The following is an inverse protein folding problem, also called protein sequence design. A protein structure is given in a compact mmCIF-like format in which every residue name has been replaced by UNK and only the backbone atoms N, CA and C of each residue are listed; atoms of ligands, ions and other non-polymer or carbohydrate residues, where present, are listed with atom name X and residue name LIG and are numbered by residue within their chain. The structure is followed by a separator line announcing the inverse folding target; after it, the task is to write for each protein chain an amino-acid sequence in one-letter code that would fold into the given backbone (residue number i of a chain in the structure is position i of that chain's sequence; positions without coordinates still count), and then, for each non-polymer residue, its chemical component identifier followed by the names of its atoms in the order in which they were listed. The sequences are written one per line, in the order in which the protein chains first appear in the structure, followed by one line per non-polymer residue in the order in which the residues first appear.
data_IF_975761794321
#
_entry.id   IF_975761794321
#
_cell.length_a   1.000
_cell.length_b   1.000
_cell.length_c   1.000
_cell.angle_alpha   90.00
_cell.angle_beta   90.00
_cell.angle_gamma   90.00
#
_symmetry.space_group_name_H-M   'P 1'
#
loop_
_entity.id
_entity.type
_entity.pdbx_description
1 polymer ?
#
# COMPACT_ATOMS: atom_id res chain seq x y z
N UNK A 1 -9.25 -9.80 -4.46
CA UNK A 1 -7.80 -10.39 -4.25
C UNK A 1 -6.50 -9.58 -4.30
N UNK A 2 -6.80 -9.46 -5.68
CA UNK A 2 -5.61 -8.35 -6.37
C UNK A 2 -5.71 -7.15 -4.98
N UNK A 3 -6.35 -6.63 -5.00
CA UNK A 3 -7.13 -5.46 -4.21
C UNK A 3 -6.05 -5.17 -2.86
N UNK A 4 -6.27 -6.26 -2.11
CA UNK A 4 -5.87 -6.80 -0.76
C UNK A 4 -4.39 -7.00 -0.90
N UNK A 5 -4.65 -7.46 -1.72
CA UNK A 5 -2.79 -7.90 -2.14
C UNK A 5 -1.90 -6.57 -2.63
N UNK A 6 -2.63 -5.61 -2.99
CA UNK A 6 -1.88 -4.08 -3.53
C UNK A 6 -2.09 -3.54 -2.67
N UNK A 7 -3.19 -3.36 -1.55
CA UNK A 7 -3.07 -2.52 -0.80
C UNK A 7 -2.21 -2.18 0.28
N UNK A 8 -1.74 -4.00 0.74
CA UNK A 8 -1.35 -4.21 1.68
C UNK A 8 0.26 -4.26 1.64
N UNK A 9 1.03 -4.40 -0.20
CA UNK A 9 2.09 -4.58 -0.50
C UNK A 9 2.60 -2.77 -0.56
N UNK A 10 1.69 -1.38 0.00
CA UNK A 10 2.23 -0.28 -0.30
C UNK A 10 1.37 0.13 1.37
N UNK A 11 0.75 -0.36 1.83
CA UNK A 11 0.10 0.08 3.26
C UNK A 11 1.25 -0.46 4.22
N UNK A 12 1.36 -1.34 4.00
CA UNK A 12 1.80 -2.34 5.64
C UNK A 12 3.30 -1.89 5.87
N UNK A 13 4.17 -1.63 4.40
CA UNK A 13 5.78 -1.14 4.62
C UNK A 13 5.41 -0.16 4.80
N UNK A 14 5.22 0.86 4.73
CA UNK A 14 5.24 2.04 4.45
C UNK A 14 4.48 2.57 6.45
N UNK A 15 3.62 1.90 6.64
CA UNK A 15 3.08 1.89 8.05
C UNK A 15 4.51 1.10 9.05
N UNK A 16 5.21 0.51 8.29
CA UNK A 16 6.42 -0.74 9.46
C UNK A 16 7.24 0.53 9.43
N UNK A 17 7.63 1.48 8.27
CA UNK A 17 8.54 2.52 8.45
C UNK A 17 8.48 3.53 8.98
N UNK A 18 6.57 3.95 9.07
CA UNK A 18 6.76 5.55 9.69
C UNK A 18 6.55 5.34 10.91
N UNK A 19 6.60 4.24 11.71
CA UNK A 19 6.25 3.80 12.92
C UNK A 19 7.53 3.25 14.12
N UNK A 20 8.59 2.29 13.55
CA UNK A 20 9.61 2.06 13.78
C UNK A 20 11.13 2.20 12.83
N UNK A 21 10.50 3.38 12.25
CA UNK A 21 12.11 4.15 11.98
C UNK A 21 11.64 5.64 12.29
N UNK A 22 12.95 6.45 12.32
CA UNK A 22 12.88 7.43 12.73
C UNK A 22 12.66 8.53 11.43
N UNK A 23 11.53 8.44 10.53
CA UNK A 23 11.57 9.13 9.38
C UNK A 23 11.45 10.10 9.14
N UNK A 24 12.31 11.32 8.87
CA UNK A 24 11.95 12.53 8.60
C UNK A 24 10.71 13.17 7.45
N UNK A 25 9.86 14.04 8.48
CA UNK A 25 8.42 14.02 7.71
C UNK A 25 7.49 13.38 7.91
N UNK A 26 7.16 12.40 8.87
CA UNK A 26 6.16 11.76 9.32
C UNK A 26 4.96 12.35 9.27
N UNK A 27 5.01 13.59 10.15
CA UNK A 27 3.38 14.02 9.93
C UNK A 27 3.06 14.33 8.43
N UNK A 28 3.31 14.98 7.60
CA UNK A 28 3.35 14.86 6.15
C UNK A 28 3.08 13.55 5.38
N UNK A 29 3.55 12.43 5.90
CA UNK A 29 2.84 11.17 5.59
C UNK A 29 1.77 11.28 5.91
N UNK A 30 1.58 11.53 7.24
CA UNK A 30 0.22 10.85 7.64
C UNK A 30 -0.95 11.58 6.88
N UNK A 31 -0.56 13.34 6.35
CA UNK A 31 -1.14 14.13 6.23
C UNK A 31 -2.03 13.57 4.72
N UNK A 32 -0.56 13.28 3.89
CA UNK A 32 -0.84 12.57 2.37
C UNK A 32 -1.93 10.95 2.46
N UNK A 33 -1.57 10.34 3.36
CA UNK A 33 -2.58 9.07 3.46
C UNK A 33 -3.84 9.15 4.00
N UNK A 34 -4.06 10.86 4.68
CA UNK A 34 -5.49 10.74 5.34
C UNK A 34 -5.85 11.49 4.24
N UNK A 35 -5.47 12.49 3.12
CA UNK A 35 -6.17 12.99 2.16
C UNK A 35 -6.29 11.67 1.12
N UNK A 36 -5.62 10.58 0.87
CA UNK A 36 -5.94 9.72 0.05
C UNK A 36 -6.93 8.59 0.50
N UNK A 37 -6.98 8.82 1.98
CA UNK A 37 -8.78 7.76 2.50
C UNK A 37 -9.86 8.93 2.10
N UNK A 38 -9.90 10.41 1.70
CA UNK A 38 -10.55 11.13 1.75
C UNK A 38 -11.30 11.25 0.25
N UNK A 39 -10.43 10.59 -0.45
CA UNK A 39 -10.36 11.31 -1.92
C UNK A 39 -11.89 10.05 -2.19
N UNK A 40 -12.14 10.31 -3.02
CA UNK A 40 -13.58 9.21 -3.65
C UNK A 40 -12.87 8.86 -4.71
N UNK A 41 -12.90 7.11 -4.60
CA UNK A 41 -12.49 6.11 -5.06
C UNK A 41 -12.43 6.15 -6.51
N UNK A 42 -14.23 6.84 -7.39
CA UNK A 42 -14.38 6.75 -8.72
C UNK A 42 -13.50 8.14 -9.09
N UNK A 43 -13.26 9.15 -8.44
CA UNK A 43 -12.61 10.01 -9.02
C UNK A 43 -10.59 9.37 -9.49
N UNK A 44 -10.57 8.62 -8.46
CA UNK A 44 -8.90 7.84 -8.79
C UNK A 44 -8.83 6.96 -10.10
N UNK A 45 -10.19 6.23 -9.90
CA UNK A 45 -10.42 5.40 -11.12
C UNK A 45 -10.38 5.99 -12.53
N UNK A 46 -11.10 7.04 -12.54
CA UNK A 46 -11.21 7.96 -13.60
C UNK A 46 -9.97 8.49 -14.10
N UNK A 47 -9.22 8.76 -12.99
CA UNK A 47 -7.71 9.16 -13.94
C UNK A 47 -7.00 8.27 -13.81
N UNK A 48 -7.15 7.05 -13.25
CA UNK A 48 -6.09 6.29 -14.35
C UNK A 48 -6.75 5.84 -15.66
N UNK A 49 -8.08 5.44 -15.44
CA UNK A 49 -8.84 5.27 -16.71
C UNK A 49 -8.35 6.17 -18.16
N UNK A 50 -8.18 7.62 -17.92
CA UNK A 50 -7.58 8.80 -18.72
C UNK A 50 -5.95 8.47 -18.68
N UNK A 51 -5.19 8.49 -17.58
CA UNK A 51 -3.75 8.26 -18.19
C UNK A 51 -2.91 7.12 -18.60
N UNK A 52 -4.04 6.02 -18.46
CA UNK A 52 -3.75 4.47 -19.40
C UNK A 52 -4.72 4.14 -20.17
N UNK A 53 -5.14 5.50 -20.94
CA UNK A 53 -6.05 4.99 -21.95
C UNK A 53 -5.47 4.91 -23.79
N UNK A 54 -5.70 3.66 -24.22
CA UNK A 54 -4.82 3.44 -25.22
C UNK A 54 -4.61 4.30 -26.38
N UNK A 55 -5.15 5.30 -26.61
CA UNK A 55 -4.73 6.25 -27.95
C UNK A 55 -4.34 7.57 -27.18
N UNK A 56 -4.77 8.08 -25.91
CA UNK A 56 -4.46 9.61 -25.69
C UNK A 56 -3.56 9.34 -24.43
N UNK A 57 -3.46 8.52 -23.75
CA UNK A 57 -2.75 8.87 -22.24
C UNK A 57 -1.64 8.69 -22.55
N UNK A 58 -1.37 10.02 -21.41
CA UNK A 58 0.38 10.00 -21.09
C UNK A 58 0.76 8.92 -21.10
N UNK A 59 0.91 8.10 -20.08
CA UNK A 59 1.45 6.71 -19.67
C UNK A 59 1.70 5.89 -20.47
N UNK A 60 0.72 5.65 -21.41
CA UNK A 60 1.13 4.59 -22.72
C UNK A 60 1.64 5.54 -23.68
N UNK A 61 1.63 7.17 -24.22
CA UNK A 61 1.94 8.07 -25.27
C UNK A 61 3.33 7.40 -25.06
N UNK A 62 4.13 7.85 -23.75
CA UNK A 62 5.16 7.47 -22.88
C UNK A 62 6.19 6.69 -23.57
N UNK A 63 5.53 5.49 -22.89
CA UNK A 63 5.34 4.10 -22.96
C UNK A 63 5.90 3.60 -24.24
N UNK A 64 5.11 3.91 -25.29
CA UNK A 64 5.11 3.90 -27.02
C UNK A 64 6.57 4.46 -27.49
N UNK A 65 6.85 5.66 -26.87
CA UNK A 65 8.48 6.09 -27.28
C UNK A 65 8.95 5.27 -26.78
N UNK A 66 9.33 5.05 -25.75
CA UNK A 66 10.33 4.50 -25.14
C UNK A 66 10.51 2.95 -25.82
N UNK A 67 10.04 2.20 -26.30
CA UNK A 67 9.52 0.75 -26.66
C UNK A 67 9.86 1.05 -27.91
N UNK A 68 9.04 2.09 -28.92
CA UNK A 68 9.59 2.19 -29.82
C UNK A 68 7.83 1.35 -30.84
N UNK A 69 7.32 0.90 -30.35
CA UNK A 69 6.22 0.10 -30.76
C UNK A 69 4.80 0.56 -30.20
N UNK A 70 4.08 0.98 -31.23
CA UNK A 70 2.95 1.59 -30.86
C UNK A 70 1.63 0.83 -30.53
N UNK A 71 2.00 -0.48 -30.64
CA UNK A 71 1.10 -2.11 -29.93
C UNK A 71 1.24 -1.83 -28.51
N UNK A 72 2.11 -1.12 -27.86
CA UNK A 72 2.42 -1.69 -26.25
C UNK A 72 1.09 -0.77 -25.67
N UNK A 73 0.39 -1.16 -25.11
CA UNK A 73 -0.49 -0.79 -24.08
C UNK A 73 -0.66 -0.77 -22.92
N UNK A 74 -0.93 -0.63 -21.90
CA UNK A 74 -1.09 -0.82 -20.49
C UNK A 74 -2.56 -0.24 -20.48
N UNK A 75 -3.54 -1.25 -20.34
CA UNK A 75 -5.11 -0.88 -19.82
C UNK A 75 -5.78 -1.15 -18.56
N UNK A 76 -6.64 -0.44 -18.02
CA UNK A 76 -6.81 -0.39 -16.77
C UNK A 76 -8.35 -1.28 -16.58
N UNK A 77 -8.64 -1.58 -18.07
CA UNK A 77 -9.89 -1.79 -18.05
C UNK A 77 -10.34 -3.43 -18.15
N UNK A 78 -9.35 -4.13 -17.25
CA UNK A 78 -9.51 -5.54 -17.03
C UNK A 78 -9.59 -5.84 -15.47
N UNK A 79 -9.49 -6.85 -15.38
CA UNK A 79 -9.59 -7.17 -13.69
C UNK A 79 -8.92 -6.94 -12.78
N UNK A 80 -7.72 -7.44 -13.71
CA UNK A 80 -6.34 -7.00 -13.09
C UNK A 80 -6.04 -5.67 -12.87
N UNK A 81 -6.12 -5.07 -13.84
CA UNK A 81 -5.72 -3.55 -13.52
C UNK A 81 -6.98 -2.90 -12.83
N UNK A 82 -8.41 -3.19 -12.75
CA UNK A 82 -9.13 -2.62 -12.29
C UNK A 82 -8.86 -3.24 -10.35
N UNK A 83 -8.65 -4.56 -10.43
CA UNK A 83 -7.99 -4.58 -8.89
C UNK A 83 -6.83 -3.97 -8.32
N UNK A 84 -5.54 -3.56 -9.43
CA UNK A 84 -4.59 -2.90 -9.12
C UNK A 84 -4.87 -1.35 -8.61
N UNK A 85 -5.94 -1.07 -9.55
CA UNK A 85 -6.50 0.62 -9.04
C UNK A 85 -6.50 0.44 -7.63
N UNK A 86 -7.49 -0.26 -7.43
CA UNK A 86 -8.74 0.05 -6.34
C UNK A 86 -7.40 -0.44 -5.02
N UNK A 87 -6.68 -1.46 -5.04
CA UNK A 87 -5.86 -1.42 -3.89
C UNK A 87 -4.91 -0.57 -4.06
N UNK A 88 -4.30 0.80 -4.96
CA UNK A 88 -3.72 1.52 -4.64
C UNK A 88 -4.64 2.42 -3.91
N UNK A 89 -5.79 2.40 -4.26
CA UNK A 89 -6.73 3.95 -3.67
C UNK A 89 -7.10 3.34 -2.07
N UNK A 90 -6.64 1.81 -1.73
CA UNK A 90 -7.21 1.34 -0.53
C UNK A 90 -5.68 1.54 0.30
N UNK A 91 -4.91 2.08 -0.39
CA UNK A 91 -3.26 1.54 0.17
C UNK A 91 -3.49 2.52 1.44
N UNK A 92 -3.93 3.93 1.90
CA UNK A 92 -3.95 4.74 2.44
C UNK A 92 -4.99 4.12 3.77
N UNK A 93 -5.59 3.27 3.53
CA UNK A 93 -6.35 2.49 5.02
C UNK A 93 -5.76 1.86 5.28
N UNK A 94 -5.40 0.79 4.40
CA UNK A 94 -4.33 -0.32 5.00
C UNK A 94 -3.49 0.51 5.74
N UNK A 95 -2.64 1.47 5.57
CA UNK A 95 -1.60 2.04 5.89
C UNK A 95 -2.16 2.35 7.67
N UNK A 96 -3.49 3.34 7.74
CA UNK A 96 -3.66 3.73 8.77
C UNK A 96 -4.28 2.62 9.71
N UNK A 97 -4.98 1.69 9.15
CA UNK A 97 -5.44 0.52 10.09
C UNK A 97 -4.20 -0.11 10.84
N UNK A 98 -2.81 -0.38 9.96
CA UNK A 98 -1.69 -1.33 10.49
C UNK A 98 -0.89 -0.59 10.77
N UNK A 99 -0.49 1.12 10.80
CA UNK A 99 0.10 2.07 11.82
C UNK A 99 -0.49 1.71 13.35
N UNK A 100 -1.78 2.31 13.40
CA UNK A 100 -2.36 1.90 14.32
C UNK A 100 -2.17 0.82 15.39
N UNK A 101 -2.41 -0.33 14.61
CA UNK A 101 -1.49 -1.56 15.08
C UNK A 101 -0.40 -1.23 15.48
N UNK A 102 0.59 -1.10 14.85
CA UNK A 102 1.98 -1.22 15.27
C UNK A 102 2.33 0.01 16.09
N UNK A 103 1.55 0.97 16.56
CA UNK A 103 1.40 1.79 17.79
C UNK A 103 0.93 1.26 19.21
N UNK A 104 -0.17 0.22 18.80
CA UNK A 104 -0.77 -0.10 20.24
C UNK A 104 0.45 -1.63 20.66
N UNK A 105 1.48 -1.88 19.57
CA UNK A 105 2.17 -2.74 19.54
C UNK A 105 3.54 -2.63 20.88
N UNK A 106 4.03 -3.47 22.09
CA UNK A 106 4.76 -2.56 22.95
C UNK A 106 5.90 -2.72 22.32
N UNK A 107 6.66 -1.98 22.35
CA UNK A 107 7.88 -1.92 21.56
C UNK A 107 9.38 -3.44 22.38
N UNK A 108 8.77 -3.33 23.53
CA UNK A 108 9.83 -4.00 24.74
C UNK A 108 10.36 -5.17 23.86
N UNK A 109 9.02 -5.96 23.07
CA UNK A 109 9.67 -7.28 22.61
C UNK A 109 10.91 -7.17 21.73
N UNK A 110 10.48 -5.62 20.56
CA UNK A 110 11.20 -5.94 19.53
C UNK A 110 12.55 -5.34 20.20
N UNK A 111 12.88 -4.67 21.11
CA UNK A 111 14.01 -4.51 22.18
C UNK A 111 14.70 -5.34 22.26
N UNK A 112 14.20 -6.32 23.06
CA UNK A 112 14.40 -7.36 23.90
C UNK A 112 15.62 -8.77 22.45
N UNK A 113 14.81 -8.78 21.25
CA UNK A 113 14.94 -9.53 20.19
C UNK A 113 16.61 -8.44 19.49
N UNK A 114 16.50 -7.56 19.92
CA UNK A 114 17.59 -6.59 19.57
C UNK A 114 18.54 -6.91 20.49
N UNK A 115 18.67 -6.98 21.57
CA UNK A 115 19.66 -7.34 22.23
C UNK A 115 20.05 -8.94 22.29
N UNK A 116 19.60 -9.63 21.74
CA UNK A 116 19.50 -10.83 21.31
C UNK A 116 20.22 -10.99 20.47
N UNK A 117 20.30 -9.70 19.68
CA UNK A 117 21.46 -9.84 18.30
C UNK A 117 20.68 -9.93 16.90
N UNK A 118 19.35 -10.07 16.71
CA UNK A 118 18.74 -10.34 15.73
C UNK A 118 18.95 -9.35 14.90
N UNK A 119 18.93 -9.30 13.56
CA UNK A 119 18.87 -8.56 12.79
C UNK A 119 17.38 -7.63 12.65
N UNK A 120 17.21 -6.22 12.11
CA UNK A 120 15.65 -5.71 11.92
C UNK A 120 15.20 -6.37 10.79
N UNK A 121 15.47 -7.33 10.06
CA UNK A 121 14.40 -8.40 9.08
C UNK A 121 13.83 -9.60 10.02
N UNK A 122 14.95 -10.03 10.81
CA UNK A 122 14.85 -11.15 11.22
C UNK A 122 13.50 -10.88 13.02
N UNK A 123 13.86 -9.83 13.22
CA UNK A 123 12.84 -9.14 13.92
C UNK A 123 11.45 -9.00 13.69
N UNK A 124 11.79 -8.33 12.67
CA UNK A 124 9.94 -8.59 11.90
C UNK A 124 9.23 -9.47 11.50
N UNK A 125 10.26 -10.88 10.67
CA UNK A 125 9.79 -12.27 10.88
C UNK A 125 9.38 -12.51 11.49
N UNK A 126 9.69 -12.24 12.51
CA UNK A 126 10.37 -13.68 13.19
C UNK A 126 9.33 -12.74 15.21
N UNK A 127 9.16 -12.06 14.97
CA UNK A 127 8.91 -10.76 16.36
C UNK A 127 7.43 -10.52 15.83
N UNK A 128 7.38 -9.38 14.81
CA UNK A 128 7.01 -7.76 14.85
C UNK A 128 5.79 -8.86 13.65
N UNK A 129 5.98 -9.30 12.81
CA UNK A 129 5.07 -10.39 12.06
C UNK A 129 3.79 -10.89 12.24
N UNK A 130 4.73 -12.08 13.24
CA UNK A 130 3.68 -13.07 14.00
C UNK A 130 2.63 -12.35 15.09
N UNK A 131 3.08 -11.25 15.67
CA UNK A 131 2.27 -10.68 16.50
C UNK A 131 0.95 -9.76 15.96
N UNK A 132 1.83 -9.36 14.54
CA UNK A 132 1.02 -8.24 14.29
C UNK A 132 -0.11 -9.12 12.96
N UNK A 133 0.26 -10.38 13.45
CA UNK A 133 -0.55 -11.26 12.49
C UNK A 133 -2.61 -11.12 12.85
N UNK A 134 -2.85 -10.97 14.00
CA UNK A 134 -4.77 -11.18 13.96
C UNK A 134 -4.98 -9.55 13.38
N UNK A 135 -4.05 -8.53 13.80
CA UNK A 135 -4.45 -6.91 13.39
C UNK A 135 -4.62 -6.45 12.02
N UNK A 136 -3.36 -7.60 11.24
CA UNK A 136 -3.32 -7.57 9.62
C UNK A 136 -4.26 -8.30 9.25
N UNK A 137 -4.67 -9.23 9.71
CA UNK A 137 -6.07 -10.03 9.23
C UNK A 137 -7.48 -9.37 9.43
N UNK A 138 -7.53 -8.56 10.15
CA UNK A 138 -8.69 -8.05 10.63
C UNK A 138 -8.37 -7.03 9.96
N UNK A 139 -7.53 -6.30 9.39
CA UNK A 139 -7.24 -5.09 8.38
C UNK A 139 -7.62 -5.83 6.66
N UNK A 140 -7.13 -6.99 6.45
CA UNK A 140 -7.31 -7.71 5.03
C UNK A 140 -8.94 -7.64 4.96
N UNK A 141 -9.49 -8.58 5.87
CA UNK A 141 -10.67 -8.45 6.30
C UNK A 141 -11.27 -7.27 5.64
N UNK A 142 -11.57 -6.33 6.33
CA UNK A 142 -11.75 -5.19 6.44
C UNK A 142 -11.94 -4.47 4.60
N UNK A 143 -10.40 -4.25 4.44
CA UNK A 143 -9.69 -3.77 3.06
C UNK A 143 -10.56 -4.72 2.19
N UNK A 144 -11.04 -5.95 2.05
CA UNK A 144 -11.47 -7.07 0.90
C UNK A 144 -13.07 -6.67 1.25
N UNK A 145 -13.35 -6.43 2.28
CA UNK A 145 -14.98 -5.77 2.30
C UNK A 145 -15.64 -4.17 1.78
N UNK A 146 -14.26 -3.82 1.86
CA UNK A 146 -14.27 -2.36 1.10
C UNK A 146 -14.08 -2.53 -0.37
N UNK A 147 -13.24 -3.73 -0.47
CA UNK A 147 -13.11 -3.59 -2.03
C UNK A 147 -13.47 -4.32 -3.30
N UNK A 148 -14.73 -4.92 -2.53
CA UNK A 148 -15.60 -5.69 -3.21
C UNK A 148 -16.83 -4.43 -3.93
#
# INVERSE_FOLDING_TARGET
MVTVVVAFLFGVPIAWLAERSDLPGKPLLYALMMIGVIIPTFFVAMGWMLLLHPRIGFVNIWLQRLTGDPGVALSVANIWGMGVVEGLSLAPLAFIMTASAFRAMSPVLEEAAEVHGMSRFQMFRRVTLPLMAPALMAAAIFVFVVGI
#
